data_IF_942239721187
#
_entry.id   IF_942239721187
#
_cell.length_a   1.000
_cell.length_b   1.000
_cell.length_c   1.000
_cell.angle_alpha   90.00
_cell.angle_beta   90.00
_cell.angle_gamma   90.00
#
_symmetry.space_group_name_H-M   'P 1'
#
loop_
_entity.id
_entity.type
_entity.pdbx_description
1 polymer ?
#
# COMPACT_ATOMS: atom_id res chain seq x y z
N UNK A 1 13.28 -47.61 7.70
CA UNK A 1 14.34 -46.62 7.90
C UNK A 1 13.61 -45.32 8.39
N UNK A 2 13.90 -44.57 9.44
CA UNK A 2 12.77 -44.52 10.58
C UNK A 2 13.34 -43.05 10.98
N UNK A 3 12.72 -42.12 10.53
CA UNK A 3 12.57 -40.75 11.72
C UNK A 3 14.16 -39.85 11.61
N UNK A 4 13.58 -38.48 11.12
CA UNK A 4 14.94 -37.47 10.86
C UNK A 4 13.91 -36.18 11.18
N UNK A 5 14.57 -35.96 12.09
CA UNK A 5 14.69 -34.83 13.43
C UNK A 5 13.22 -34.09 13.95
N UNK A 6 13.33 -34.39 15.08
CA UNK A 6 12.94 -33.20 16.09
C UNK A 6 13.73 -33.09 17.36
N UNK A 7 14.36 -31.45 17.60
CA UNK A 7 15.03 -31.23 18.49
C UNK A 7 14.61 -29.68 18.99
N UNK A 8 13.63 -29.70 20.00
CA UNK A 8 13.84 -29.07 20.76
C UNK A 8 14.38 -27.47 20.82
N UNK A 9 13.76 -26.30 21.09
CA UNK A 9 14.29 -24.95 21.40
C UNK A 9 14.91 -25.15 22.70
N UNK A 10 16.39 -24.46 23.00
CA UNK A 10 16.39 -23.50 23.81
C UNK A 10 15.84 -22.31 24.20
N UNK A 11 15.16 -22.17 25.74
CA UNK A 11 15.11 -21.13 26.22
C UNK A 11 15.90 -20.04 26.50
N UNK A 12 16.22 -18.98 26.29
CA UNK A 12 17.35 -17.94 26.78
C UNK A 12 16.16 -17.13 27.80
N UNK A 13 16.33 -17.54 29.09
CA UNK A 13 15.42 -16.58 30.42
C UNK A 13 16.33 -15.52 30.65
N UNK A 14 15.70 -14.39 30.49
CA UNK A 14 16.11 -13.15 31.20
C UNK A 14 14.87 -12.78 32.21
N UNK A 15 14.79 -12.69 33.24
CA UNK A 15 14.50 -12.37 34.36
C UNK A 15 15.26 -11.51 34.89
N UNK A 16 14.59 -9.99 34.81
CA UNK A 16 14.82 -8.72 35.39
C UNK A 16 13.65 -8.12 35.62
N UNK A 17 13.01 -8.61 37.08
CA UNK A 17 12.08 -7.27 38.06
C UNK A 17 12.92 -7.48 39.43
N UNK A 18 12.88 -6.54 40.08
CA UNK A 18 12.38 -5.95 41.48
C UNK A 18 13.33 -4.59 42.14
N UNK A 19 12.89 -3.87 42.20
CA UNK A 19 12.77 -3.19 43.09
C UNK A 19 13.93 -2.25 43.67
N UNK A 20 14.12 -0.98 43.23
CA UNK A 20 15.31 -0.04 43.91
C UNK A 20 14.82 0.59 45.42
N UNK A 21 15.19 -0.32 46.43
CA UNK A 21 14.81 0.09 47.77
C UNK A 21 15.91 1.51 47.87
N UNK A 22 15.15 2.35 48.80
CA UNK A 22 15.69 3.49 49.10
C UNK A 22 17.00 3.64 49.83
N UNK A 23 18.06 4.22 49.07
CA UNK A 23 19.21 4.81 49.52
C UNK A 23 18.88 6.27 50.50
N UNK A 24 18.72 6.00 51.20
CA UNK A 24 19.42 7.03 52.84
C UNK A 24 20.64 7.33 52.92
N UNK A 25 21.03 8.16 52.23
CA UNK A 25 22.28 9.36 52.70
C UNK A 25 21.98 10.40 53.75
N UNK A 26 22.60 9.85 54.54
CA UNK A 26 22.41 10.65 55.32
C UNK A 26 23.41 11.75 55.11
N UNK A 27 23.35 13.12 55.19
CA UNK A 27 24.18 14.50 55.05
C UNK A 27 24.40 14.51 56.08
N UNK A 28 25.52 14.70 56.14
CA UNK A 28 26.41 15.41 57.79
C UNK A 28 26.18 17.01 57.48
N UNK A 29 25.26 17.14 58.85
CA UNK A 29 25.14 19.00 59.35
C UNK A 29 25.97 19.12 59.94
N UNK A 30 26.78 20.25 59.07
CA UNK A 30 27.49 20.64 59.73
C UNK A 30 26.72 21.66 60.64
N UNK A 31 26.93 21.91 61.73
CA UNK A 31 26.77 22.66 63.01
C UNK A 31 26.88 24.19 63.22
N UNK A 32 26.22 24.74 62.58
CA UNK A 32 26.34 26.70 63.14
C UNK A 32 25.45 26.62 64.30
N UNK A 33 26.21 26.99 65.37
CA UNK A 33 25.98 27.34 66.69
C UNK A 33 25.03 28.18 67.29
N UNK A 34 23.49 28.67 66.63
CA UNK A 34 22.94 29.78 66.50
C UNK A 34 21.54 28.92 67.25
N UNK A 35 21.41 27.67 67.63
CA UNK A 35 20.35 27.25 68.24
C UNK A 35 20.34 27.70 69.97
N UNK A 36 19.41 28.39 69.94
CA UNK A 36 18.40 28.79 71.19
C UNK A 36 17.10 30.04 70.55
N UNK A 37 15.72 29.26 70.61
CA UNK A 37 14.62 29.51 70.99
C UNK A 37 13.74 29.03 70.80
N UNK A 38 13.15 27.41 71.41
CA UNK A 38 12.03 26.81 71.48
C UNK A 38 10.75 27.93 71.10
N UNK A 39 9.79 28.42 70.61
CA UNK A 39 8.77 28.69 69.91
C UNK A 39 9.45 29.98 69.18
N UNK A 40 9.97 30.30 68.11
CA UNK A 40 9.54 31.15 66.77
C UNK A 40 9.27 30.70 65.86
N UNK A 41 7.91 30.78 65.72
CA UNK A 41 7.11 30.75 64.17
C UNK A 41 8.12 31.78 63.11
N UNK A 42 9.47 30.90 62.81
CA UNK A 42 9.95 31.52 61.19
C UNK A 42 8.85 31.17 60.23
N UNK A 43 7.70 32.08 60.04
CA UNK A 43 7.06 32.41 59.10
C UNK A 43 7.68 32.81 58.17
N UNK A 44 8.83 32.06 57.09
CA UNK A 44 9.26 33.02 56.29
C UNK A 44 8.17 32.07 54.88
N UNK A 45 7.66 32.53 55.03
CA UNK A 45 6.31 32.39 53.45
C UNK A 45 7.44 32.31 52.36
N UNK A 46 7.58 31.55 51.48
CA UNK A 46 8.44 31.46 50.15
C UNK A 46 8.13 32.90 49.26
N UNK A 47 8.13 33.94 49.65
CA UNK A 47 7.89 35.06 49.20
C UNK A 47 7.64 34.83 47.41
N UNK A 48 6.76 34.89 46.94
CA UNK A 48 6.53 34.61 45.25
C UNK A 48 7.42 35.40 44.89
N UNK A 49 8.37 35.19 44.44
CA UNK A 49 8.83 36.11 43.69
C UNK A 49 8.69 36.13 42.12
N UNK A 50 8.70 37.67 41.96
CA UNK A 50 7.92 38.34 40.39
C UNK A 50 8.23 36.93 39.54
N UNK A 51 7.00 36.83 39.11
CA UNK A 51 6.97 36.02 37.57
C UNK A 51 8.11 36.33 36.61
N UNK A 52 9.03 35.44 36.87
CA UNK A 52 9.98 35.24 36.01
C UNK A 52 10.01 35.05 34.55
N UNK A 53 10.17 35.93 33.79
CA UNK A 53 9.67 35.39 32.07
C UNK A 53 10.54 33.78 31.72
N UNK A 54 9.20 33.06 31.64
CA UNK A 54 10.02 31.66 31.42
C UNK A 54 10.81 32.18 29.98
N UNK A 55 11.99 31.41 30.11
CA UNK A 55 13.22 31.94 28.79
C UNK A 55 12.74 30.72 27.50
N UNK A 56 12.44 30.99 26.73
CA UNK A 56 12.31 31.32 25.24
C UNK A 56 13.23 29.75 25.24
N UNK A 57 12.58 28.71 24.95
CA UNK A 57 13.30 27.62 24.35
C UNK A 57 14.83 28.02 23.62
N UNK A 58 15.54 27.63 23.64
CA UNK A 58 17.21 27.59 23.31
C UNK A 58 17.23 27.50 22.17
N UNK A 59 17.63 28.12 20.94
CA UNK A 59 17.45 28.11 20.00
C UNK A 59 18.29 26.15 18.95
N UNK A 60 19.52 25.98 19.80
CA UNK A 60 20.06 24.78 19.62
C UNK A 60 19.22 23.64 19.82
N UNK A 61 18.45 23.76 20.75
CA UNK A 61 16.97 22.30 21.03
C UNK A 61 16.38 22.45 20.02
N UNK A 62 16.13 23.16 19.22
CA UNK A 62 15.44 23.43 18.03
C UNK A 62 15.83 22.85 16.59
N UNK A 63 17.13 23.28 16.67
CA UNK A 63 17.95 22.95 15.25
C UNK A 63 18.45 21.28 16.07
N UNK A 64 19.13 20.46 16.80
CA UNK A 64 18.92 19.68 17.24
C UNK A 64 18.11 18.07 17.51
N UNK A 65 16.53 18.79 17.24
CA UNK A 65 15.33 18.25 16.89
C UNK A 65 14.87 17.89 15.70
N UNK A 66 15.13 19.32 14.92
CA UNK A 66 15.03 19.25 13.41
C UNK A 66 16.24 18.32 12.66
N UNK A 67 17.61 18.06 13.12
CA UNK A 67 18.64 17.31 12.89
C UNK A 67 18.34 15.68 13.09
N UNK A 68 17.53 15.45 14.48
CA UNK A 68 17.14 14.14 14.56
C UNK A 68 15.75 13.69 14.06
N UNK A 69 15.18 14.65 13.77
CA UNK A 69 13.81 14.34 12.58
C UNK A 69 14.67 14.05 11.17
N UNK A 70 15.28 14.73 10.78
CA UNK A 70 16.02 14.48 9.21
C UNK A 70 16.53 12.90 9.29
N UNK A 71 17.17 13.00 10.40
CA UNK A 71 18.08 11.28 10.44
C UNK A 71 16.85 10.05 10.37
N UNK A 72 15.77 10.55 10.92
CA UNK A 72 14.84 9.68 11.08
C UNK A 72 14.09 9.51 9.32
N UNK A 73 13.87 10.80 8.93
CA UNK A 73 13.19 10.98 7.85
C UNK A 73 13.78 9.82 6.57
N UNK A 74 15.31 10.66 7.14
CA UNK A 74 16.61 9.70 5.64
C UNK A 74 16.65 8.27 5.87
N UNK A 75 16.24 7.46 6.98
CA UNK A 75 16.09 6.40 7.45
C UNK A 75 14.71 5.27 6.58
N UNK A 76 13.49 6.30 7.09
CA UNK A 76 12.38 5.95 6.51
C UNK A 76 12.19 5.84 4.80
N UNK A 77 12.87 6.87 4.56
CA UNK A 77 13.25 7.24 2.99
C UNK A 77 13.87 5.82 2.33
N UNK A 78 15.13 5.77 3.60
CA UNK A 78 15.84 4.25 2.71
C UNK A 78 15.08 2.93 2.88
N UNK A 79 13.79 2.87 3.56
CA UNK A 79 13.50 1.36 3.71
C UNK A 79 12.23 1.69 2.39
N UNK A 80 12.35 0.84 1.86
CA UNK A 80 11.48 0.78 0.35
C UNK A 80 9.77 -0.08 1.04
N UNK A 81 8.65 1.20 0.04
CA UNK A 81 7.40 0.78 0.56
C UNK A 81 6.94 -0.30 0.32
N UNK A 82 6.46 -0.94 1.08
CA UNK A 82 5.54 -2.27 0.96
C UNK A 82 4.63 -2.06 -0.34
N UNK A 83 4.75 -3.12 -1.09
CA UNK A 83 3.11 -2.99 -1.82
C UNK A 83 1.80 -3.38 -1.07
N UNK A 84 1.25 -2.68 -1.66
CA UNK A 84 -0.58 -3.09 -1.37
C UNK A 84 -0.68 -4.19 -1.81
N UNK A 85 -1.28 -5.42 -0.99
CA UNK A 85 -1.17 -6.64 -1.49
C UNK A 85 -2.62 -6.73 -2.58
N UNK A 86 -2.62 -7.45 -3.15
CA UNK A 86 -3.28 -8.11 -4.65
C UNK A 86 -4.65 -9.36 -4.12
N UNK A 87 -5.86 -8.54 -3.71
CA UNK A 87 -6.47 -9.99 -2.70
C UNK A 87 -6.60 -11.16 -3.68
N UNK A 88 -7.12 -10.75 -4.94
CA UNK A 88 -7.43 -11.48 -6.05
C UNK A 88 -6.64 -12.68 -5.91
N UNK A 89 -5.60 -12.50 -6.14
CA UNK A 89 -4.48 -13.60 -6.49
C UNK A 89 -3.82 -14.21 -5.01
N UNK A 90 -4.41 -13.95 -3.79
CA UNK A 90 -4.19 -14.86 -2.53
C UNK A 90 -4.95 -15.96 -2.61
N UNK A 91 -5.01 -16.73 -2.40
CA UNK A 91 -6.30 -17.99 -2.23
C UNK A 91 -6.24 -17.61 -0.79
N UNK A 92 -7.66 -16.88 -0.27
CA UNK A 92 -7.91 -16.93 1.04
C UNK A 92 -8.19 -18.84 1.67
N UNK A 93 -7.91 -18.52 3.35
CA UNK A 93 -7.99 -19.76 3.89
C UNK A 93 -9.16 -20.32 3.46
N UNK A 94 -9.72 -19.71 3.25
CA UNK A 94 -11.85 -20.64 3.53
C UNK A 94 -11.53 -21.36 2.62
N UNK A 95 -10.62 -21.62 1.08
CA UNK A 95 -10.98 -22.68 0.39
C UNK A 95 -9.68 -23.88 -0.02
N UNK A 96 -8.91 -23.67 1.58
CA UNK A 96 -8.16 -24.55 2.03
C UNK A 96 -8.67 -26.10 2.90
N UNK A 97 -10.51 -25.73 3.18
CA UNK A 97 -10.80 -26.43 3.80
C UNK A 97 -11.39 -27.59 3.04
N UNK A 98 -10.92 -28.48 2.65
CA UNK A 98 -11.34 -30.08 2.44
C UNK A 98 -12.51 -30.31 2.15
N UNK A 99 -13.21 -30.42 3.19
CA UNK A 99 -14.44 -30.37 2.68
C UNK A 99 -15.29 -29.82 1.94
N UNK A 100 -15.16 -29.09 1.07
CA UNK A 100 -15.54 -28.14 0.41
C UNK A 100 -15.20 -29.06 -0.87
N UNK A 101 -14.42 -29.62 -1.06
CA UNK A 101 -13.82 -30.59 -2.36
C UNK A 101 -15.14 -31.12 -2.78
N UNK A 102 -15.43 -30.76 -3.79
CA UNK A 102 -16.20 -32.35 -4.73
C UNK A 102 -15.44 -32.68 -5.34
N UNK A 103 -15.90 -34.19 -5.53
CA UNK A 103 -15.55 -35.37 -6.41
C UNK A 103 -15.94 -35.20 -7.67
N UNK A 104 -14.27 -35.03 -8.48
CA UNK A 104 -14.43 -34.63 -10.06
C UNK A 104 -15.12 -35.74 -10.66
N UNK A 105 -16.03 -35.81 -11.72
CA UNK A 105 -17.09 -37.06 -12.53
C UNK A 105 -16.17 -37.74 -13.06
N UNK A 106 -16.40 -39.17 -12.88
CA UNK A 106 -15.40 -39.95 -14.30
C UNK A 106 -16.24 -39.41 -15.32
N UNK A 107 -15.50 -39.00 -16.62
CA UNK A 107 -15.98 -38.93 -17.75
C UNK A 107 -15.72 -39.95 -18.99
N UNK A 108 -17.15 -40.31 -19.74
CA UNK A 108 -17.09 -41.01 -20.74
C UNK A 108 -15.71 -40.63 -22.04
N UNK A 109 -15.65 -41.80 -22.45
CA UNK A 109 -14.63 -41.83 -23.83
C UNK A 109 -14.83 -40.65 -24.51
N UNK A 110 -16.69 -41.24 -24.92
CA UNK A 110 -17.17 -40.11 -25.79
C UNK A 110 -17.52 -38.66 -25.36
N UNK A 111 -17.35 -38.42 -24.07
CA UNK A 111 -17.25 -37.00 -23.81
C UNK A 111 -15.99 -36.29 -24.01
N UNK A 112 -15.13 -36.98 -23.48
CA UNK A 112 -14.02 -36.86 -23.55
C UNK A 112 -12.77 -36.27 -24.84
N UNK A 113 -13.45 -37.23 -25.73
CA UNK A 113 -13.10 -36.73 -27.44
C UNK A 113 -14.49 -35.88 -27.81
N UNK A 114 -15.61 -35.18 -27.60
CA UNK A 114 -16.54 -34.50 -28.22
C UNK A 114 -15.30 -32.96 -27.83
N UNK A 115 -15.20 -33.12 -26.17
CA UNK A 115 -13.94 -32.34 -26.10
C UNK A 115 -13.14 -32.09 -26.52
N UNK A 116 -12.15 -32.91 -26.86
CA UNK A 116 -10.78 -32.29 -27.65
C UNK A 116 -11.19 -31.82 -29.12
N UNK A 117 -12.53 -32.70 -29.63
CA UNK A 117 -12.95 -31.70 -30.84
C UNK A 117 -13.14 -30.31 -31.17
N UNK A 118 -14.07 -29.81 -30.14
CA UNK A 118 -14.44 -28.96 -29.78
C UNK A 118 -13.36 -27.75 -29.68
N UNK A 119 -12.29 -28.46 -28.87
CA UNK A 119 -10.82 -27.56 -28.80
C UNK A 119 -10.16 -27.16 -30.10
N UNK A 120 -10.19 -28.06 -31.10
CA UNK A 120 -9.42 -28.07 -32.11
C UNK A 120 -10.32 -27.12 -32.72
N UNK A 121 -11.41 -27.25 -32.96
CA UNK A 121 -12.65 -26.13 -34.11
C UNK A 121 -12.55 -24.62 -33.06
N UNK A 122 -12.12 -24.79 -32.11
CA UNK A 122 -12.08 -23.54 -31.21
C UNK A 122 -10.80 -22.89 -31.57
N UNK A 123 -9.72 -23.54 -31.27
CA UNK A 123 -8.08 -22.93 -31.84
C UNK A 123 -8.38 -22.45 -33.15
N UNK A 124 -8.60 -23.15 -34.12
CA UNK A 124 -9.09 -23.02 -35.36
C UNK A 124 -9.68 -21.34 -35.66
N UNK A 125 -10.94 -21.31 -35.16
CA UNK A 125 -11.83 -20.33 -35.00
C UNK A 125 -10.85 -18.91 -34.77
N UNK A 126 -10.07 -19.22 -33.61
CA UNK A 126 -9.45 -18.03 -32.83
C UNK A 126 -8.44 -17.82 -33.79
N UNK A 127 -7.94 -18.92 -34.23
CA UNK A 127 -6.57 -18.35 -35.46
C UNK A 127 -7.36 -17.56 -36.85
N UNK A 128 -7.78 -18.17 -37.41
CA UNK A 128 -9.00 -17.37 -38.05
C UNK A 128 -9.41 -15.92 -37.90
N UNK A 129 -9.54 -15.71 -36.55
CA UNK A 129 -10.06 -14.37 -35.73
C UNK A 129 -8.94 -13.47 -36.16
N UNK A 130 -7.63 -14.12 -35.20
CA UNK A 130 -6.74 -13.32 -35.14
C UNK A 130 -5.51 -13.02 -36.67
N UNK A 131 -5.71 -13.78 -37.29
CA UNK A 131 -5.55 -13.36 -38.92
C UNK A 131 -6.32 -12.25 -39.45
N UNK A 132 -7.63 -12.30 -39.71
CA UNK A 132 -8.25 -11.61 -39.91
C UNK A 132 -8.01 -9.90 -39.06
N UNK A 133 -8.08 -9.91 -37.65
CA UNK A 133 -7.71 -8.78 -37.09
C UNK A 133 -6.45 -8.15 -37.27
N UNK A 134 -5.33 -8.94 -37.65
CA UNK A 134 -3.85 -8.53 -37.82
C UNK A 134 -3.81 -8.03 -39.62
N UNK A 135 -4.90 -8.59 -40.33
CA UNK A 135 -5.02 -8.07 -41.44
C UNK A 135 -5.41 -6.73 -41.66
N UNK A 136 -6.38 -6.44 -40.74
CA UNK A 136 -7.31 -4.89 -40.96
C UNK A 136 -6.30 -4.01 -40.25
N UNK A 137 -5.96 -4.55 -39.45
CA UNK A 137 -4.20 -3.88 -38.57
C UNK A 137 -3.39 -3.27 -39.63
N UNK A 138 -3.28 -4.61 -40.63
CA UNK A 138 -2.06 -3.99 -41.36
C UNK A 138 -2.28 -3.08 -42.48
N UNK A 139 -3.48 -3.25 -42.76
CA UNK A 139 -4.15 -2.69 -44.19
C UNK A 139 -4.71 -1.27 -43.62
N UNK A 140 -4.85 -0.86 -42.34
CA UNK A 140 -5.12 0.57 -41.94
C UNK A 140 -3.61 1.02 -41.31
N UNK A 141 -2.91 0.52 -41.39
CA UNK A 141 -1.55 1.21 -41.15
C UNK A 141 -0.87 1.59 -42.58
N UNK A 142 -0.90 0.47 -43.64
CA UNK A 142 -0.44 0.66 -44.77
C UNK A 142 -1.20 1.83 -45.38
N UNK A 143 -2.65 2.08 -45.20
CA UNK A 143 -3.47 3.51 -45.52
C UNK A 143 -2.61 4.40 -44.93
N UNK A 144 -2.62 4.51 -43.27
CA UNK A 144 -2.20 6.01 -42.95
C UNK A 144 -0.68 6.05 -43.42
N UNK A 145 -0.34 5.42 -43.85
CA UNK A 145 1.21 5.54 -44.48
C UNK A 145 1.47 6.19 -45.66
N UNK A 146 0.46 5.32 -46.85
CA UNK A 146 0.81 5.68 -48.38
C UNK A 146 -0.25 7.67 -48.08
N UNK A 147 -1.67 7.53 -47.20
CA UNK A 147 -1.93 8.96 -46.74
C UNK A 147 -0.93 10.13 -46.19
N UNK A 148 0.39 9.84 -45.69
CA UNK A 148 1.48 10.32 -44.99
C UNK A 148 2.57 10.81 -46.54
N UNK A 149 2.26 9.75 -46.76
CA UNK A 149 3.31 10.02 -48.14
C UNK A 149 2.56 10.68 -49.15
N UNK A 150 1.45 11.20 -49.51
CA UNK A 150 0.78 11.61 -50.12
C UNK A 150 0.49 13.02 -50.08
N UNK A 151 0.20 13.43 -48.37
CA UNK A 151 0.35 14.56 -47.85
C UNK A 151 2.00 15.43 -48.08
N UNK A 152 2.68 14.66 -47.85
CA UNK A 152 3.76 15.20 -47.58
C UNK A 152 4.39 16.08 -49.20
N UNK A 153 3.83 14.94 -50.49
CA UNK A 153 3.99 15.69 -51.75
C UNK A 153 3.10 16.87 -51.57
N UNK A 154 1.43 17.20 -51.22
CA UNK A 154 1.23 17.81 -51.85
C UNK A 154 1.39 19.17 -50.53
N UNK A 155 2.00 19.21 -48.97
CA UNK A 155 2.16 20.00 -48.07
C UNK A 155 3.18 19.31 -47.12
N UNK A 156 4.33 20.03 -46.98
CA UNK A 156 5.43 19.48 -45.77
C UNK A 156 4.83 20.42 -44.40
N UNK A 157 4.58 21.32 -44.56
CA UNK A 157 3.94 22.15 -43.15
C UNK A 157 2.42 21.25 -42.60
N UNK A 158 1.93 20.88 -43.40
CA UNK A 158 0.36 19.98 -42.87
C UNK A 158 1.32 18.13 -42.20
N UNK A 159 2.06 17.98 -42.97
CA UNK A 159 2.94 16.75 -42.93
C UNK A 159 3.80 16.94 -40.91
N UNK A 160 4.68 17.89 -41.13
CA UNK A 160 4.52 18.10 -39.52
C UNK A 160 3.75 18.49 -38.89
N UNK A 161 2.59 18.64 -38.84
CA UNK A 161 1.49 19.05 -37.99
C UNK A 161 1.03 17.77 -38.16
N UNK A 162 0.82 17.07 -38.98
CA UNK A 162 0.32 15.33 -38.50
C UNK A 162 0.97 14.71 -37.66
N UNK A 163 2.66 14.83 -37.55
CA UNK A 163 3.27 13.68 -37.01
C UNK A 163 3.40 14.24 -35.93
N UNK A 164 2.90 15.29 -35.27
CA UNK A 164 3.09 15.69 -33.76
C UNK A 164 1.65 14.65 -32.93
N UNK A 165 2.27 14.54 -31.64
CA UNK A 165 1.22 13.66 -30.85
C UNK A 165 -0.11 14.77 -30.40
N UNK A 166 -1.12 14.45 -30.75
CA UNK A 166 -2.54 15.15 -29.86
C UNK A 166 -2.07 14.66 -28.70
N UNK A 167 -2.01 16.29 -27.72
CA UNK A 167 -1.37 16.26 -25.83
C UNK A 167 -3.13 15.65 -25.55
N UNK A 168 -4.37 15.78 -26.10
CA UNK A 168 -5.34 15.87 -25.48
C UNK A 168 -5.83 14.55 -25.84
N UNK A 169 -5.68 12.87 -25.86
CA UNK A 169 -5.25 11.71 -25.97
C UNK A 169 -5.63 11.04 -25.01
N UNK A 170 -5.05 11.52 -24.19
CA UNK A 170 -4.80 11.46 -22.31
C UNK A 170 -4.70 12.18 -21.28
N UNK A 171 -5.78 11.68 -20.28
CA UNK A 171 -6.16 10.48 -20.40
C UNK A 171 -7.43 10.53 -21.00
N UNK A 172 -7.33 9.10 -21.43
CA UNK A 172 -8.70 8.14 -22.15
C UNK A 172 -8.98 7.23 -21.49
N UNK A 173 -10.35 7.65 -21.28
CA UNK A 173 -11.76 6.75 -20.91
C UNK A 173 -12.72 6.09 -21.71
N UNK A 174 -12.78 5.24 -21.68
CA UNK A 174 -13.91 4.57 -22.80
C UNK A 174 -14.47 3.31 -21.66
N UNK A 175 -15.87 3.39 -21.48
CA UNK A 175 -16.53 1.78 -21.08
C UNK A 175 -16.78 0.74 -22.28
N UNK A 176 -16.83 -0.34 -21.61
CA UNK A 176 -17.48 -1.53 -22.31
C UNK A 176 -18.70 -1.73 -22.76
N UNK A 177 -18.54 -2.36 -24.15
CA UNK A 177 -20.16 -2.97 -24.32
C UNK A 177 -21.47 -3.35 -23.27
N UNK A 178 -22.52 -2.57 -22.82
CA UNK A 178 -23.73 -3.57 -22.04
C UNK A 178 -24.43 -4.76 -23.00
N UNK A 179 -24.41 -5.58 -21.87
CA UNK A 179 -25.64 -6.65 -22.51
C UNK A 179 -26.71 -6.28 -22.79
N UNK A 180 -27.42 -4.99 -22.33
CA UNK A 180 -28.79 -4.77 -22.73
C UNK A 180 -28.53 -3.26 -22.50
N UNK A 181 -29.15 -2.44 -23.63
CA UNK A 181 -28.86 -0.78 -23.73
C UNK A 181 -29.94 -0.23 -22.14
N UNK A 182 -29.10 1.27 -21.83
CA UNK A 182 -30.46 1.57 -20.40
C UNK A 182 -31.84 1.85 -21.16
N UNK A 183 -32.31 1.51 -20.33
CA UNK A 183 -34.42 2.00 -20.35
C UNK A 183 -34.51 3.31 -19.99
N UNK A 184 -35.07 4.19 -21.10
CA UNK A 184 -35.45 5.53 -20.72
C UNK A 184 -36.12 5.77 -19.26
N UNK A 185 -36.03 6.65 -18.71
CA UNK A 185 -36.89 6.82 -17.67
C UNK A 185 -36.80 5.78 -16.45
N UNK A 186 -36.10 4.64 -16.42
CA UNK A 186 -35.97 3.66 -15.05
C UNK A 186 -35.46 4.87 -13.71
N UNK A 187 -36.26 4.58 -12.98
CA UNK A 187 -36.28 4.67 -11.37
C UNK A 187 -35.45 3.08 -10.55
N UNK A 188 -34.30 3.90 -10.34
CA UNK A 188 -33.79 2.92 -9.58
C UNK A 188 -33.99 2.90 -8.04
N UNK A 189 -34.02 1.66 -7.39
CA UNK A 189 -34.33 2.04 -5.74
C UNK A 189 -33.56 2.79 -5.23
N UNK A 190 -33.37 3.27 -3.84
CA UNK A 190 -33.25 3.53 -3.16
C UNK A 190 -31.83 2.81 -2.36
N UNK A 191 -30.53 3.14 -2.14
CA UNK A 191 -29.80 2.21 -1.77
C UNK A 191 -28.55 3.56 -0.89
N UNK A 192 -27.19 2.62 -0.42
CA UNK A 192 -26.69 3.51 0.45
C UNK A 192 -25.29 2.75 -0.02
N UNK A 193 -24.24 3.10 0.07
CA UNK A 193 -22.46 3.03 -0.77
C UNK A 193 -21.70 2.79 0.35
N UNK A 194 -21.13 2.16 0.98
CA UNK A 194 -20.47 1.99 2.46
C UNK A 194 -18.68 1.56 1.40
N UNK A 195 -18.38 1.88 1.48
CA UNK A 195 -16.31 1.67 0.88
C UNK A 195 -16.28 0.50 2.00
N UNK A 196 -15.51 -0.84 1.81
CA UNK A 196 -15.20 -1.38 2.26
C UNK A 196 -13.75 -1.93 2.55
N UNK A 197 -13.37 -1.21 1.41
CA UNK A 197 -11.77 -1.80 1.16
C UNK A 197 -10.90 -1.74 2.38
N UNK A 198 -10.52 -2.68 2.45
CA UNK A 198 -8.87 -2.49 3.66
C UNK A 198 -8.05 -1.68 3.37
N UNK A 199 -7.68 -0.84 4.28
CA UNK A 199 -6.68 -0.27 4.30
C UNK A 199 -5.37 -0.53 5.12
N UNK A 200 -4.22 -0.87 4.14
CA UNK A 200 -3.18 -1.33 4.56
C UNK A 200 -2.19 -0.50 4.34
N UNK A 201 -1.45 -0.11 6.11
CA UNK A 201 -0.25 0.64 6.53
C UNK A 201 0.92 0.12 6.70
N UNK A 202 1.99 0.51 6.27
CA UNK A 202 3.28 0.50 6.10
C UNK A 202 3.94 0.93 7.47
#
# INVERSE_FOLDING_TARGET
MSGVVYQILTLFSRQNSTLCSLAVLSLQARQTHWQTTVLGLRTSLPMRAEPKKKKKVDPKREVALRDRLKKKLKKLERVPPELIPIEDFITPAKYLDETRVREPPRLSFEESERRALLMKAWSRYKQEQHEAEMKTISDALEAQREALEELRLESEELYQAALKRDQRLFPYESQGPCYTPPIPGYQAPEGKFNDITKVHTQ
#
